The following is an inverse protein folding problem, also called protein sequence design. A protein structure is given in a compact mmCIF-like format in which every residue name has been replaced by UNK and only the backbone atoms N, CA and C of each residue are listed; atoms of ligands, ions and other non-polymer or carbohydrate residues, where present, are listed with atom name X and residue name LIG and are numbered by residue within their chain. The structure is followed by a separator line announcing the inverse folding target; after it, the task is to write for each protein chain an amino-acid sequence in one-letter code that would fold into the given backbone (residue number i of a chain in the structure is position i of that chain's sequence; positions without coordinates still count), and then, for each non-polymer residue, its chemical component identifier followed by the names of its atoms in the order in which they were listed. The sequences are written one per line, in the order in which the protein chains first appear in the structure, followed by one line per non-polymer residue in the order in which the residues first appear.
data_IF_117194973759
#
_entry.id   IF_117194973759
#
_cell.length_a   1.000
_cell.length_b   1.000
_cell.length_c   1.000
_cell.angle_alpha   90.00
_cell.angle_beta   90.00
_cell.angle_gamma   90.00
#
_symmetry.space_group_name_H-M   'P 1'
#
loop_
_entity.id
_entity.type
_entity.pdbx_description
1 polymer ?
#
# COMPACT_ATOMS: atom_id res chain seq x y z
N UNK A 1 9.69 -19.73 2.08
CA UNK A 1 10.57 -18.44 1.78
C UNK A 1 10.48 -18.20 0.12
N UNK A 2 9.42 -17.89 -0.29
CA UNK A 2 9.26 -18.16 -1.52
C UNK A 2 8.49 -16.57 -2.32
N UNK A 3 7.83 -16.28 -1.53
CA UNK A 3 7.37 -14.86 -2.03
C UNK A 3 8.15 -13.32 -2.06
N UNK A 4 9.13 -12.86 -1.16
CA UNK A 4 9.80 -12.02 -1.57
C UNK A 4 10.32 -11.80 -3.10
N UNK A 5 10.88 -13.06 -4.16
CA UNK A 5 11.12 -12.83 -5.43
C UNK A 5 10.34 -12.41 -6.25
N UNK A 6 9.00 -12.31 -5.72
CA UNK A 6 7.90 -11.64 -6.42
C UNK A 6 7.51 -10.09 -6.16
N UNK A 7 8.17 -9.51 -5.26
CA UNK A 7 7.95 -7.82 -5.28
C UNK A 7 8.69 -7.34 -5.96
N UNK A 8 7.99 -6.29 -7.41
CA UNK A 8 8.82 -5.91 -8.01
C UNK A 8 9.46 -4.66 -7.76
N UNK A 9 8.22 -3.99 -6.74
CA UNK A 9 8.91 -2.61 -6.03
C UNK A 9 8.88 -2.60 -4.07
N UNK A 10 10.18 -3.49 -3.32
CA UNK A 10 10.08 -3.55 -2.19
C UNK A 10 9.80 -2.29 -1.41
N UNK A 11 9.75 -0.95 -1.93
CA UNK A 11 9.96 0.37 -1.30
C UNK A 11 9.80 1.45 -2.24
N UNK A 12 8.87 2.31 -1.63
CA UNK A 12 8.40 3.36 -2.24
C UNK A 12 8.25 4.57 -1.39
N UNK A 13 8.91 5.66 -1.54
CA UNK A 13 8.84 7.01 -0.84
C UNK A 13 7.55 7.80 -1.09
N UNK A 14 7.46 8.95 -0.38
CA UNK A 14 6.49 9.93 -0.81
C UNK A 14 5.07 9.55 -1.01
N UNK A 15 4.68 8.12 -0.29
CA UNK A 15 3.29 7.53 -0.58
C UNK A 15 2.47 8.40 0.37
N UNK A 16 1.34 8.47 0.08
CA UNK A 16 -0.01 9.60 0.85
C UNK A 16 -0.86 8.45 1.37
N UNK A 17 -0.97 8.28 2.79
CA UNK A 17 -2.44 7.12 3.16
C UNK A 17 -3.33 7.40 3.64
N UNK A 18 -4.31 7.61 3.29
CA UNK A 18 -5.91 8.48 3.08
C UNK A 18 -6.80 6.91 4.12
N UNK A 19 -7.12 7.28 5.14
CA UNK A 19 -7.42 6.36 6.40
C UNK A 19 -9.37 7.38 6.31
N UNK A 20 -10.29 6.56 6.90
CA UNK A 20 -11.73 7.27 7.38
C UNK A 20 -11.47 7.92 8.36
N UNK A 21 -11.94 9.23 8.60
CA UNK A 21 -11.28 10.27 9.89
C UNK A 21 -9.97 10.23 10.11
N UNK A 22 -9.25 10.35 10.11
CA UNK A 22 -7.73 10.56 10.20
C UNK A 22 -7.13 11.13 9.23
N UNK A 23 -6.88 12.52 9.75
CA UNK A 23 -5.72 13.11 8.29
C UNK A 23 -4.37 12.52 7.39
N UNK A 24 -4.59 12.60 6.41
CA UNK A 24 -3.58 12.31 5.96
C UNK A 24 -2.12 12.34 5.56
N UNK A 25 -1.28 10.69 5.21
CA UNK A 25 -0.02 10.66 6.16
C UNK A 25 0.93 10.60 5.33
N UNK A 26 1.84 11.38 4.38
CA UNK A 26 3.10 10.95 3.78
C UNK A 26 4.08 10.38 4.78
N UNK A 27 4.39 9.07 3.81
CA UNK A 27 5.40 8.39 4.47
C UNK A 27 5.82 7.29 3.73
N UNK A 28 6.57 6.84 4.18
CA UNK A 28 7.57 5.42 3.23
C UNK A 28 6.45 4.02 3.14
N UNK A 29 6.41 3.61 2.35
CA UNK A 29 5.58 2.42 1.92
C UNK A 29 6.50 1.42 1.87
N UNK A 30 7.27 0.23 2.38
CA UNK A 30 7.07 -1.23 2.20
C UNK A 30 6.44 -2.10 2.28
N UNK A 31 6.63 -3.60 1.07
CA UNK A 31 6.55 -4.26 0.65
C UNK A 31 7.02 -5.53 1.48
N UNK A 32 6.22 -6.38 2.32
CA UNK A 32 7.71 -7.84 2.59
C UNK A 32 6.08 -8.90 2.09
N UNK A 33 6.80 -10.22 2.07
CA UNK A 33 5.79 -11.31 1.99
C UNK A 33 4.73 -11.60 2.71
N UNK A 34 4.50 -10.69 3.86
CA UNK A 34 3.07 -10.97 4.30
C UNK A 34 2.73 -9.15 4.91
N UNK A 35 3.14 -8.74 5.10
CA UNK A 35 2.92 -7.37 5.52
C UNK A 35 2.71 -5.95 4.52
N UNK A 36 1.94 -5.01 3.89
CA UNK A 36 2.44 -3.55 3.95
C UNK A 36 2.76 -2.70 5.04
N UNK A 37 3.40 -2.23 4.91
CA UNK A 37 3.79 -1.24 6.06
C UNK A 37 4.29 0.17 5.46
N UNK A 38 3.44 1.50 5.97
CA UNK A 38 3.79 2.73 5.80
C UNK A 38 4.22 3.59 6.90
N UNK A 39 5.04 4.06 6.68
CA UNK A 39 5.92 4.96 8.33
C UNK A 39 5.73 6.47 7.65
N UNK A 40 5.90 7.31 8.21
CA UNK A 40 5.62 8.62 8.49
C UNK A 40 6.99 8.79 8.41
N UNK A 41 7.66 8.76 9.69
CA UNK A 41 9.29 8.29 9.57
C UNK A 41 9.24 9.61 10.97
N UNK A 42 7.94 10.52 11.57
CA UNK A 42 7.36 11.64 12.30
C UNK A 42 7.01 10.40 13.57
N UNK A 43 7.80 10.52 14.78
CA UNK A 43 7.24 10.73 16.23
C UNK A 43 6.37 9.06 16.46
N UNK A 44 6.71 8.29 15.34
CA UNK A 44 6.24 6.84 15.60
C UNK A 44 4.77 6.80 15.68
N UNK A 45 3.53 7.70 15.35
CA UNK A 45 2.59 7.46 15.86
C UNK A 45 1.44 7.14 15.23
N UNK A 46 2.02 7.44 13.53
CA UNK A 46 0.95 7.07 12.47
C UNK A 46 1.90 5.93 11.07
N UNK A 47 1.66 5.07 11.54
CA UNK A 47 1.98 4.10 10.65
C UNK A 47 1.03 3.07 10.31
N UNK A 48 0.82 2.63 9.14
CA UNK A 48 -0.13 1.55 8.64
C UNK A 48 0.91 0.10 8.61
N UNK A 49 0.28 -0.98 9.30
CA UNK A 49 0.46 -2.31 9.27
C UNK A 49 -0.65 -2.91 9.03
N UNK A 50 -0.79 -3.55 7.88
CA UNK A 50 -1.74 -4.46 7.15
C UNK A 50 -0.92 -6.07 6.41
N UNK A 51 -1.16 -6.94 6.79
CA UNK A 51 -1.10 -8.28 6.39
C UNK A 51 -2.01 -8.51 5.26
N UNK A 52 -1.01 -9.00 4.08
CA UNK A 52 -2.01 -9.37 2.76
C UNK A 52 -2.87 -10.16 3.34
N UNK A 53 -3.10 -11.19 4.09
CA UNK A 53 -4.45 -11.91 4.66
C UNK A 53 -5.29 -11.10 5.04
N UNK A 54 -5.50 -10.14 5.38
CA UNK A 54 -6.42 -9.04 5.86
C UNK A 54 -7.48 -8.39 4.40
N UNK A 55 -6.39 -8.17 3.29
CA UNK A 55 -6.91 -7.04 2.29
C UNK A 55 -7.99 -8.93 1.17
N UNK A 56 -9.15 -7.81 0.93
CA UNK A 56 -10.25 -8.64 0.44
C UNK A 56 -9.74 -8.32 -1.51
N UNK A 57 -10.09 -6.88 -1.41
CA UNK A 57 -9.75 -6.75 -3.00
C UNK A 57 -8.86 -5.39 -2.79
N UNK A 58 -8.13 -4.92 -4.14
CA UNK A 58 -7.80 -3.80 -4.23
C UNK A 58 -8.64 -2.95 -5.73
N UNK A 59 -8.83 -1.75 -5.82
CA UNK A 59 -8.38 -1.29 -7.11
C UNK A 59 -8.07 -0.15 -7.40
N UNK A 60 -7.41 -0.19 -8.41
CA UNK A 60 -6.45 1.21 -9.06
C UNK A 60 -6.63 2.32 -9.65
N UNK A 61 -6.57 3.38 -9.51
CA UNK A 61 -6.81 4.69 -10.38
C UNK A 61 -5.67 5.31 -10.60
N UNK A 62 -5.65 5.66 -11.77
CA UNK A 62 -4.50 6.65 -12.06
C UNK A 62 -5.20 8.10 -12.74
N UNK A 63 -4.98 9.26 -12.53
CA UNK A 63 -4.94 10.62 -12.70
C UNK A 63 -3.20 11.24 -12.98
N UNK A 64 -3.11 11.64 -14.45
CA UNK A 64 -2.21 12.07 -14.80
C UNK A 64 -1.14 10.81 -14.23
N UNK A 65 0.26 11.39 -13.77
CA UNK A 65 1.49 10.75 -13.60
C UNK A 65 1.52 10.35 -12.02
N UNK A 66 -0.11 10.64 -11.40
CA UNK A 66 -0.16 9.77 -9.83
C UNK A 66 -0.70 8.65 -10.11
N UNK A 67 -0.41 7.21 -9.62
CA UNK A 67 -1.25 6.58 -8.92
C UNK A 67 -1.71 6.44 -7.97
N UNK A 68 -3.28 5.64 -7.85
CA UNK A 68 -4.14 5.47 -6.34
C UNK A 68 -4.10 4.08 -6.41
N UNK A 69 -4.12 3.60 -5.58
CA UNK A 69 -4.43 2.24 -5.13
C UNK A 69 -5.65 2.34 -3.89
N UNK A 70 -6.87 1.73 -4.11
CA UNK A 70 -7.72 1.52 -2.45
C UNK A 70 -7.91 0.07 -2.37
N UNK A 71 -7.74 0.01 -0.77
CA UNK A 71 -7.36 -1.20 -0.74
C UNK A 71 -8.96 -1.35 0.16
N UNK A 72 -9.87 -2.63 -0.02
CA UNK A 72 -10.77 -2.98 1.08
C UNK A 72 -9.95 -4.37 1.71
N UNK A 73 -10.23 -3.87 3.16
CA UNK A 73 -10.32 -5.44 4.32
C UNK A 73 -10.90 -6.01 4.26
N UNK A 74 -10.84 -7.32 5.35
CA UNK A 74 -11.71 -8.06 5.11
C UNK A 74 -12.59 -7.46 6.45
N UNK A 75 -11.77 -6.79 7.11
CA UNK A 75 -12.41 -6.23 8.78
C UNK A 75 -12.96 -4.92 8.09
N UNK A 76 -13.75 -4.52 7.30
CA UNK A 76 -14.65 -3.68 6.25
C UNK A 76 -13.46 -1.87 6.27
N UNK A 77 -12.43 -2.21 7.03
CA UNK A 77 -11.71 -1.47 6.58
C UNK A 77 -10.91 -0.47 4.88
N UNK A 78 -11.43 0.68 5.05
CA UNK A 78 -11.02 1.08 3.24
C UNK A 78 -9.53 2.21 3.72
N UNK A 79 -8.46 1.68 2.57
CA UNK A 79 -7.40 2.44 2.81
C UNK A 79 -7.43 2.52 1.49
N UNK A 80 -7.02 3.54 1.22
CA UNK A 80 -6.18 4.46 -0.27
C UNK A 80 -4.73 5.02 0.53
N UNK A 81 -4.24 4.71 -1.01
CA UNK A 81 -2.78 4.86 -0.68
C UNK A 81 -2.71 5.82 -2.56
N UNK A 82 -1.75 7.11 -1.78
CA UNK A 82 -1.33 7.47 -3.45
C UNK A 82 -0.14 7.32 -3.41
N UNK A 83 0.22 6.85 -4.91
CA UNK A 83 1.99 5.87 -5.25
C UNK A 83 2.41 7.33 -5.99
N UNK A 84 3.29 7.46 -5.70
CA UNK A 84 4.15 8.80 -6.87
C UNK A 84 5.02 8.13 -7.85
N UNK A 85 4.11 8.40 -9.27
CA UNK A 85 4.54 7.16 -10.32
C UNK A 85 3.65 6.23 -10.71
N UNK A 86 3.44 5.89 -11.92
CA UNK A 86 2.61 4.54 -12.19
C UNK A 86 3.46 3.10 -12.44
N UNK A 87 4.27 3.61 -12.55
CA UNK A 87 5.11 1.99 -12.80
C UNK A 87 4.90 1.60 -11.21
N UNK A 88 5.53 2.34 -10.67
CA UNK A 88 5.89 1.76 -9.00
C UNK A 88 4.29 1.43 -8.79
N UNK A 89 3.49 2.16 -8.81
CA UNK A 89 1.76 1.95 -8.50
C UNK A 89 1.50 0.70 -9.04
N UNK A 90 1.68 0.10 -10.35
CA UNK A 90 1.47 -1.08 -10.91
C UNK A 90 2.21 -1.99 -10.53
N UNK A 91 3.32 -2.06 -9.79
CA UNK A 91 4.21 -2.97 -9.15
C UNK A 91 3.92 -3.36 -7.99
N UNK A 92 3.34 -2.17 -7.44
CA UNK A 92 2.87 -2.28 -5.99
C UNK A 92 1.24 -3.40 -5.93
N UNK A 93 0.64 -2.95 -6.97
CA UNK A 93 -0.61 -3.48 -7.10
C UNK A 93 -0.72 -4.99 -7.26
N UNK A 94 0.79 -4.90 -8.28
CA UNK A 94 0.45 -6.81 -9.09
C UNK A 94 1.18 -7.52 -7.76
N UNK A 95 2.07 -6.76 -6.73
CA UNK A 95 2.87 -7.26 -5.86
C UNK A 95 1.62 -7.95 -4.52
N UNK A 96 0.78 -7.02 -4.20
CA UNK A 96 -0.39 -6.80 -3.72
C UNK A 96 -1.25 -8.58 -4.28
N UNK A 97 -2.03 -7.87 -5.46
CA UNK A 97 -2.81 -9.05 -6.21
C UNK A 97 -1.88 -10.49 -5.76
N UNK A 98 -0.61 -11.45 -5.88
CA UNK A 98 0.23 -11.99 -5.92
C UNK A 98 -0.23 -12.81 -3.79
N UNK A 99 -0.49 -11.91 -3.25
CA UNK A 99 -0.37 -12.38 -2.19
C UNK A 99 -2.15 -12.90 -1.43
N UNK A 100 -2.81 -12.08 -1.88
CA UNK A 100 -4.31 -11.77 -1.63
C UNK A 100 -4.71 -13.67 -1.82
N UNK A 101 -4.31 -14.13 -2.77
CA UNK A 101 -4.62 -15.70 -3.42
C UNK A 101 -5.01 -16.56 -2.24
#
# INVERSE_FOLDING_TARGET
MEFAELIKTPRVDNVVLHRPFYPAVEGTLCLTGHHLILSSRQDNTEELWLLHSNIDAIDKRFVGPLGTIIIKCKDFRIIQLDIPGMEECLNIASSIEINII
#
